data_IF_555409845563
#
_entry.id   IF_555409845563
#
_cell.length_a   1.000
_cell.length_b   1.000
_cell.length_c   1.000
_cell.angle_alpha   90.00
_cell.angle_beta   90.00
_cell.angle_gamma   90.00
#
_symmetry.space_group_name_H-M   'P 1'
#
loop_
_entity.id
_entity.type
_entity.pdbx_description
1 polymer ?
#
# COMPACT_ATOMS: atom_id res chain seq x y z
N UNK A 1 0.61 -19.90 -20.74
CA UNK A 1 -0.55 -19.94 -19.69
C UNK A 1 -0.41 -19.01 -18.88
N UNK A 2 0.65 -19.15 -18.18
CA UNK A 2 1.27 -18.39 -16.83
C UNK A 2 0.76 -16.75 -17.21
N UNK A 3 1.36 -15.62 -18.41
CA UNK A 3 1.39 -14.41 -18.26
C UNK A 3 -0.20 -14.08 -18.34
N UNK A 4 -0.93 -14.54 -18.47
CA UNK A 4 -2.76 -14.35 -18.87
C UNK A 4 -2.98 -14.08 -17.39
N UNK A 5 -2.74 -15.33 -16.54
CA UNK A 5 -3.03 -15.49 -14.99
C UNK A 5 -2.28 -13.97 -14.37
N UNK A 6 -1.14 -13.91 -14.47
CA UNK A 6 -0.06 -12.76 -13.51
C UNK A 6 -0.95 -11.33 -14.41
N UNK A 7 -1.34 -11.43 -15.46
CA UNK A 7 -2.00 -9.98 -16.05
C UNK A 7 -3.29 -9.88 -14.90
N UNK A 8 -4.12 -10.74 -15.39
CA UNK A 8 -5.58 -11.12 -14.89
C UNK A 8 -5.59 -10.51 -13.34
N UNK A 9 -4.55 -11.01 -12.40
CA UNK A 9 -4.66 -11.04 -10.59
C UNK A 9 -3.85 -9.51 -10.33
N UNK A 10 -2.88 -9.08 -10.91
CA UNK A 10 -2.74 -7.63 -11.05
C UNK A 10 -3.63 -6.40 -11.68
N UNK A 11 -4.38 -6.90 -12.55
CA UNK A 11 -5.44 -6.17 -12.78
C UNK A 11 -6.35 -6.04 -11.31
N UNK A 12 -7.01 -6.87 -11.11
CA UNK A 12 -8.08 -7.58 -10.32
C UNK A 12 -7.48 -6.87 -8.64
N UNK A 13 -6.18 -6.82 -8.40
CA UNK A 13 -5.76 -6.08 -7.31
C UNK A 13 -5.99 -4.80 -7.75
N UNK A 14 -5.23 -3.90 -8.62
CA UNK A 14 -5.46 -2.56 -8.83
C UNK A 14 -7.26 -2.55 -8.81
N UNK A 15 -7.67 -2.82 -9.59
CA UNK A 15 -9.30 -2.34 -9.51
C UNK A 15 -9.68 -2.78 -8.19
N UNK A 16 -9.20 -3.57 -7.10
CA UNK A 16 -10.10 -3.91 -5.90
C UNK A 16 -9.29 -2.94 -4.48
N UNK A 17 -8.28 -2.65 -4.86
CA UNK A 17 -7.55 -1.82 -3.93
C UNK A 17 -7.17 -0.19 -3.98
N UNK A 18 -7.32 -0.22 -5.42
CA UNK A 18 -7.24 1.34 -5.72
C UNK A 18 -8.49 2.00 -6.62
N UNK A 19 -9.07 1.05 -7.42
CA UNK A 19 -10.15 1.84 -8.41
C UNK A 19 -11.28 1.66 -7.56
N UNK A 20 -11.42 0.51 -6.71
CA UNK A 20 -12.96 0.59 -5.83
C UNK A 20 -12.95 1.47 -4.63
N UNK A 21 -12.12 1.72 -3.87
CA UNK A 21 -11.92 3.07 -2.83
C UNK A 21 -12.11 4.06 -3.33
N UNK A 22 -11.54 4.67 -4.19
CA UNK A 22 -11.42 6.11 -5.09
C UNK A 22 -12.87 6.03 -5.55
N UNK A 23 -13.48 5.30 -6.09
CA UNK A 23 -15.15 5.07 -6.99
C UNK A 23 -15.50 5.18 -5.91
N UNK A 24 -15.78 4.51 -4.61
CA UNK A 24 -16.50 4.59 -3.78
C UNK A 24 -17.10 6.25 -3.15
N UNK A 25 -15.44 6.67 -2.60
CA UNK A 25 -15.65 8.14 -2.10
C UNK A 25 -15.47 8.71 -3.24
N UNK A 26 -15.49 8.82 -4.93
CA UNK A 26 -16.24 9.76 -5.25
C UNK A 26 -17.71 9.90 -5.21
N UNK A 27 -18.22 8.47 -5.44
CA UNK A 27 -19.97 8.25 -5.60
C UNK A 27 -20.34 8.78 -4.21
N UNK A 28 -19.69 8.98 -2.94
CA UNK A 28 -20.30 9.56 -1.84
C UNK A 28 -20.04 11.28 -1.87
N UNK A 29 -19.83 11.76 -2.89
CA UNK A 29 -19.46 13.36 -2.67
C UNK A 29 -18.24 13.83 -1.77
N UNK A 30 -17.38 12.91 -1.60
CA UNK A 30 -16.35 12.91 -0.22
C UNK A 30 -15.19 13.39 -1.46
N UNK A 31 -14.89 13.49 -2.19
CA UNK A 31 -13.37 13.56 -3.32
C UNK A 31 -13.96 14.19 -4.41
N UNK A 32 -13.92 15.27 -5.32
CA UNK A 32 -13.83 15.66 -6.48
C UNK A 32 -13.55 14.88 -7.32
N UNK A 33 -14.31 15.12 -8.60
CA UNK A 33 -13.31 13.93 -9.63
C UNK A 33 -11.70 14.35 -9.87
N UNK A 34 -11.31 15.49 -9.97
CA UNK A 34 -9.67 15.97 -10.22
C UNK A 34 -9.22 15.50 -8.84
N UNK A 35 -9.34 15.03 -7.68
CA UNK A 35 -8.79 14.43 -7.23
C UNK A 35 -8.45 12.61 -7.14
N UNK A 36 -9.62 12.54 -7.71
CA UNK A 36 -9.84 10.75 -7.70
C UNK A 36 -9.14 10.46 -8.97
N UNK A 37 -8.97 11.46 -10.02
CA UNK A 37 -8.21 11.28 -11.24
C UNK A 37 -6.53 11.40 -11.10
N UNK A 38 -6.44 12.28 -10.34
CA UNK A 38 -4.98 12.19 -9.75
C UNK A 38 -4.62 11.35 -8.91
N UNK A 39 -5.24 10.49 -7.90
CA UNK A 39 -5.12 9.24 -7.17
C UNK A 39 -5.24 8.46 -8.29
N UNK A 40 -5.94 8.12 -8.90
CA UNK A 40 -6.01 6.96 -10.45
C UNK A 40 -4.74 6.76 -11.13
N UNK A 41 -3.94 8.27 -11.63
CA UNK A 41 -3.06 8.27 -12.06
C UNK A 41 -1.72 8.32 -11.70
N UNK A 42 -1.91 8.75 -10.43
CA UNK A 42 -0.28 8.63 -9.20
C UNK A 42 -0.26 7.58 -8.33
N UNK A 43 -0.97 7.31 -7.71
CA UNK A 43 -1.44 5.99 -6.96
C UNK A 43 -0.17 4.50 -7.81
N UNK A 44 -1.01 4.10 -8.64
CA UNK A 44 -0.53 3.07 -9.48
C UNK A 44 1.05 3.34 -10.14
N UNK A 45 1.02 4.31 -10.14
CA UNK A 45 3.07 5.13 -10.86
C UNK A 45 3.73 4.78 -9.39
N UNK A 46 3.42 5.19 -8.19
CA UNK A 46 4.15 5.17 -7.62
C UNK A 46 3.86 3.89 -6.36
N UNK A 47 3.37 3.12 -6.63
CA UNK A 47 2.75 1.38 -6.39
C UNK A 47 3.94 0.82 -6.94
N UNK A 48 4.01 1.41 -8.67
CA UNK A 48 4.71 0.66 -9.75
C UNK A 48 6.41 0.71 -9.09
N UNK A 49 6.68 1.98 -9.05
CA UNK A 49 8.42 2.49 -9.04
C UNK A 49 8.87 2.06 -7.22
N UNK A 50 8.03 1.63 -6.78
CA UNK A 50 8.19 1.21 -5.13
C UNK A 50 7.95 -0.20 -5.21
N UNK A 51 7.34 -0.87 -5.30
CA UNK A 51 6.71 -2.28 -4.94
C UNK A 51 8.06 -3.17 -5.63
N UNK A 52 8.25 -3.33 -6.55
CA UNK A 52 9.55 -4.10 -6.90
C UNK A 52 10.87 -3.89 -6.71
N UNK A 53 11.35 -2.56 -6.52
CA UNK A 53 12.85 -1.89 -5.95
C UNK A 53 12.15 -2.21 -4.53
N UNK A 54 11.57 -2.36 -3.74
CA UNK A 54 11.57 -2.43 -2.01
C UNK A 54 12.05 -3.85 -1.95
N UNK A 55 10.81 -4.64 -3.01
CA UNK A 55 11.37 -5.95 -2.51
C UNK A 55 12.55 -6.46 -3.15
N UNK A 56 13.31 -6.30 -4.33
CA UNK A 56 14.83 -6.33 -4.66
C UNK A 56 15.39 -5.94 -3.86
N UNK A 57 15.83 -4.83 -3.72
CA UNK A 57 16.47 -4.30 -2.50
C UNK A 57 16.40 -4.81 -1.57
N UNK A 58 15.54 -5.68 -0.86
CA UNK A 58 15.42 -6.26 0.60
C UNK A 58 16.06 -7.35 0.56
N UNK A 59 15.98 -8.23 -1.08
CA UNK A 59 17.09 -9.53 -1.57
C UNK A 59 18.38 -9.08 -0.80
N UNK A 60 18.76 -7.94 -1.31
CA UNK A 60 20.22 -7.41 -1.74
C UNK A 60 20.48 -7.18 -0.52
N UNK A 61 20.26 -6.03 0.27
CA UNK A 61 20.22 -6.82 1.87
C UNK A 61 20.49 -7.49 2.50
N UNK A 62 19.62 -8.54 2.54
CA UNK A 62 19.39 -10.06 3.07
C UNK A 62 20.61 -10.61 3.26
N UNK A 63 21.17 -10.50 1.37
CA UNK A 63 22.57 -11.53 0.68
C UNK A 63 23.71 -10.67 1.92
N UNK A 64 23.66 -8.90 1.57
CA UNK A 64 24.54 -8.39 2.04
C UNK A 64 24.97 -8.61 3.57
N UNK A 65 23.95 -8.32 4.19
CA UNK A 65 23.70 -9.04 5.63
C UNK A 65 24.97 -10.76 6.49
N UNK A 66 24.61 -10.88 5.51
CA UNK A 66 25.15 -12.50 5.69
C UNK A 66 26.40 -12.70 5.07
N UNK A 67 26.87 -12.02 4.31
CA UNK A 67 28.49 -11.95 3.64
C UNK A 67 28.52 -12.19 2.04
N UNK A 68 26.91 -12.23 1.66
CA UNK A 68 27.30 -12.96 0.03
C UNK A 68 27.33 -11.17 -0.39
N UNK A 69 27.34 -11.21 -1.74
CA UNK A 69 27.73 -10.84 -2.89
C UNK A 69 26.45 -10.61 -3.87
N UNK A 70 26.09 -9.59 -3.77
CA UNK A 70 25.08 -9.38 -5.23
C UNK A 70 25.73 -9.24 -6.48
N UNK A 71 25.89 -9.44 -7.29
CA UNK A 71 26.41 -9.51 -8.81
C UNK A 71 25.62 -9.17 -9.81
N UNK A 72 23.94 -9.33 -9.83
CA UNK A 72 23.02 -8.71 -10.56
C UNK A 72 22.31 -8.12 -10.20
N UNK A 73 21.31 -7.07 -10.43
CA UNK A 73 20.32 -6.38 -9.90
C UNK A 73 19.73 -5.82 -11.38
N UNK A 74 18.18 -5.99 -11.12
CA UNK A 74 17.40 -5.21 -12.11
C UNK A 74 16.13 -5.26 -11.13
N UNK A 75 15.76 -3.69 -10.69
CA UNK A 75 14.66 -3.04 -9.88
C UNK A 75 13.61 -2.86 -10.44
N UNK A 76 13.54 -2.79 -11.86
CA UNK A 76 12.33 -2.13 -12.46
C UNK A 76 12.06 -2.99 -13.44
N UNK A 77 10.74 -4.07 -13.09
CA UNK A 77 10.21 -4.73 -14.46
C UNK A 77 10.13 -3.79 -15.85
N UNK A 78 10.00 -4.74 -16.66
CA UNK A 78 9.81 -4.23 -17.93
C UNK A 78 8.75 -4.66 -18.87
N UNK A 79 7.60 -3.78 -18.77
CA UNK A 79 6.70 -3.66 -18.79
C UNK A 79 6.39 -4.12 -20.51
N UNK A 80 7.48 -3.13 -21.32
CA UNK A 80 7.99 -3.68 -22.81
C UNK A 80 8.11 -4.59 -23.54
N UNK A 81 9.12 -5.49 -22.61
CA UNK A 81 9.65 -7.02 -22.76
C UNK A 81 8.41 -7.75 -23.02
N UNK A 82 7.17 -7.39 -22.61
CA UNK A 82 6.10 -8.82 -22.43
C UNK A 82 6.39 -9.50 -20.98
N UNK A 83 6.97 -9.15 -20.48
CA UNK A 83 7.35 -9.85 -19.14
C UNK A 83 6.92 -8.90 -17.97
N UNK A 84 5.52 -8.90 -17.65
CA UNK A 84 5.22 -8.52 -16.43
C UNK A 84 5.65 -8.94 -15.08
N UNK A 85 6.25 -7.80 -13.97
CA UNK A 85 6.43 -7.78 -12.80
C UNK A 85 7.96 -9.37 -12.67
N UNK A 86 8.98 -9.15 -14.12
CA UNK A 86 10.17 -9.37 -13.33
C UNK A 86 11.81 -8.28 -12.82
N UNK A 87 11.33 -8.65 -11.99
CA UNK A 87 12.59 -7.46 -11.38
C UNK A 87 13.62 -8.96 -10.52
N UNK A 88 14.58 -9.00 -10.58
CA UNK A 88 15.86 -9.87 -9.72
C UNK A 88 16.80 -9.65 -9.10
N UNK A 89 17.55 -10.30 -8.43
CA UNK A 89 18.33 -9.93 -7.65
C UNK A 89 19.02 -11.09 -8.05
N UNK A 90 20.72 -11.38 -8.77
CA UNK A 90 21.27 -12.54 -8.56
C UNK A 90 22.20 -12.57 -7.50
N UNK A 91 22.72 -13.55 -6.71
CA UNK A 91 23.51 -13.53 -5.38
C UNK A 91 24.66 -14.66 -5.52
N UNK A 92 25.84 -14.56 -5.10
CA UNK A 92 26.50 -15.43 -4.87
C UNK A 92 27.36 -15.17 -3.41
N UNK A 93 28.08 -16.61 -2.94
CA UNK A 93 28.20 -16.41 -1.50
C UNK A 93 27.56 -16.76 -0.37
N UNK A 94 26.33 -17.85 -1.22
CA UNK A 94 25.23 -18.19 0.11
C UNK A 94 25.46 -19.27 0.10
N UNK A 95 26.10 -19.95 0.82
CA UNK A 95 26.77 -21.42 0.44
C UNK A 95 26.27 -22.52 2.15
N UNK A 96 25.44 -21.39 3.30
CA UNK A 96 24.91 -21.85 4.02
C UNK A 96 23.08 -21.90 3.85
N UNK A 97 22.44 -22.93 4.13
CA UNK A 97 21.36 -22.63 4.58
C UNK A 97 20.79 -21.29 5.04
N UNK A 98 20.91 -21.14 5.94
CA UNK A 98 20.57 -20.19 7.14
C UNK A 98 21.10 -18.56 5.99
N UNK A 99 22.33 -18.71 5.40
CA UNK A 99 22.48 -17.03 4.48
C UNK A 99 21.29 -17.26 3.56
N UNK A 100 21.02 -18.22 2.79
CA UNK A 100 19.93 -18.47 1.57
C UNK A 100 18.75 -18.03 2.21
N UNK A 101 18.40 -18.59 3.37
CA UNK A 101 17.12 -18.19 4.27
C UNK A 101 16.85 -16.98 4.39
N UNK A 102 18.28 -16.61 4.87
CA UNK A 102 18.21 -14.64 5.60
C UNK A 102 17.86 -14.47 3.87
N UNK A 103 18.96 -13.74 3.46
CA UNK A 103 18.63 -13.96 1.75
C UNK A 103 17.07 -13.73 1.04
N UNK A 104 16.70 -14.73 0.83
CA UNK A 104 15.52 -15.08 0.61
C UNK A 104 14.07 -14.88 0.89
N UNK A 105 13.87 -15.00 2.62
CA UNK A 105 12.72 -14.17 3.52
C UNK A 105 12.94 -12.13 4.01
N UNK A 106 14.28 -11.91 3.10
CA UNK A 106 14.34 -10.30 3.65
C UNK A 106 13.43 -9.96 3.18
N UNK A 107 12.45 -10.08 2.03
CA UNK A 107 11.14 -8.92 1.87
C UNK A 107 10.19 -9.38 2.80
N UNK A 108 9.71 -10.42 3.07
CA UNK A 108 8.81 -10.32 3.80
C UNK A 108 9.25 -10.15 5.28
N UNK A 109 9.98 -9.97 5.82
CA UNK A 109 10.37 -9.91 7.25
C UNK A 109 10.48 -8.33 7.30
N UNK A 110 10.81 -7.18 6.21
CA UNK A 110 10.71 -6.64 5.76
C UNK A 110 9.35 -5.63 5.78
N UNK A 111 8.45 -6.29 5.02
CA UNK A 111 7.01 -5.94 4.71
C UNK A 111 6.50 -6.10 6.05
N UNK A 112 6.74 -6.98 6.81
CA UNK A 112 5.91 -7.66 8.02
C UNK A 112 6.44 -5.95 9.01
N UNK A 113 7.80 -5.97 9.01
CA UNK A 113 8.24 -4.65 9.77
C UNK A 113 7.48 -3.77 9.43
N UNK A 114 7.51 -3.21 8.25
CA UNK A 114 6.14 -2.05 7.17
C UNK A 114 5.01 -1.94 8.30
N UNK A 115 4.40 -2.97 8.22
CA UNK A 115 2.58 -3.14 8.56
C UNK A 115 3.03 -2.63 10.11
N UNK A 116 3.76 -3.65 10.71
CA UNK A 116 4.07 -3.07 12.53
C UNK A 116 4.73 -1.88 12.53
N UNK A 117 5.05 -1.23 11.68
CA UNK A 117 5.60 0.23 11.96
C UNK A 117 4.47 1.03 11.03
N UNK A 118 3.49 0.82 10.91
CA UNK A 118 2.08 1.65 10.03
C UNK A 118 1.35 1.71 11.19
N UNK A 119 0.98 0.67 11.66
CA UNK A 119 0.07 0.65 12.95
C UNK A 119 0.63 1.71 13.99
N UNK A 120 1.43 1.53 14.20
CA UNK A 120 2.10 2.64 15.25
C UNK A 120 2.10 4.04 14.75
N UNK A 121 2.53 4.13 13.35
CA UNK A 121 2.38 5.37 12.67
C UNK A 121 0.84 5.78 12.71
N UNK A 122 0.42 5.50 12.09
CA UNK A 122 -1.20 5.72 11.72
C UNK A 122 -1.85 5.32 13.53
N UNK A 123 -1.77 5.35 14.53
CA UNK A 123 -2.34 5.08 15.83
C UNK A 123 -1.91 6.51 16.13
N UNK A 124 -0.07 6.94 16.22
CA UNK A 124 -0.06 8.33 16.42
C UNK A 124 -0.35 9.26 16.17
N UNK A 125 -0.98 9.32 15.08
CA UNK A 125 -1.79 10.68 14.22
C UNK A 125 -0.81 11.83 13.87
N UNK A 126 0.60 10.82 13.44
CA UNK A 126 1.91 11.85 12.72
C UNK A 126 1.69 13.03 12.28
N UNK A 127 0.63 12.79 11.50
CA UNK A 127 0.48 13.82 10.17
C UNK A 127 -0.94 14.11 9.78
N UNK A 128 -1.31 15.48 10.02
CA UNK A 128 -2.67 16.05 9.56
C UNK A 128 -2.80 16.23 7.92
N UNK A 129 -1.73 16.42 7.55
CA UNK A 129 -1.57 16.29 5.93
C UNK A 129 -2.41 15.08 4.88
N UNK A 130 -3.22 15.23 4.17
CA UNK A 130 -3.96 13.88 3.73
C UNK A 130 -3.16 12.86 2.80
N UNK A 131 -2.14 14.09 2.10
CA UNK A 131 -0.82 13.72 1.29
C UNK A 131 -0.03 12.71 1.84
N UNK A 132 0.48 12.98 2.76
CA UNK A 132 1.41 12.20 3.80
C UNK A 132 0.84 10.88 4.61
N UNK A 133 -0.27 11.07 4.75
CA UNK A 133 -0.80 9.92 5.27
C UNK A 133 -1.06 8.90 4.25
N UNK A 134 -1.53 9.57 3.26
CA UNK A 134 -1.79 8.15 2.13
C UNK A 134 -0.22 7.82 1.57
N UNK A 135 0.86 8.36 1.63
CA UNK A 135 1.38 8.01 1.26
C UNK A 135 1.84 6.89 2.19
N UNK A 136 1.99 7.30 3.57
CA UNK A 136 2.81 6.56 4.69
C UNK A 136 1.52 4.90 4.80
N UNK A 137 0.50 5.29 4.17
CA UNK A 137 -0.22 4.38 4.08
C UNK A 137 -0.27 3.44 2.94
N UNK A 138 0.15 3.76 1.74
CA UNK A 138 0.50 3.42 0.93
C UNK A 138 1.90 2.50 0.83
N UNK A 139 3.28 3.03 1.52
CA UNK A 139 4.31 2.76 1.44
C UNK A 139 4.29 1.31 2.38
N UNK A 140 3.62 1.61 4.07
CA UNK A 140 3.82 0.96 4.90
C UNK A 140 2.68 0.00 5.09
N UNK A 141 1.31 -0.07 4.35
CA UNK A 141 0.96 -0.85 4.88
C UNK A 141 0.17 -1.39 3.17
N UNK A 142 -0.06 -0.85 2.42
CA UNK A 142 -0.71 -1.25 0.78
C UNK A 142 0.12 -2.03 0.25
N UNK A 143 1.30 -1.53 0.21
CA UNK A 143 2.68 -2.56 -0.91
C UNK A 143 2.88 -3.99 0.09
N UNK A 144 3.52 -3.72 1.27
CA UNK A 144 3.41 -4.82 1.72
C UNK A 144 2.53 -5.69 2.74
N UNK A 145 1.27 -5.74 2.24
CA UNK A 145 -0.13 -6.36 2.69
C UNK A 145 0.24 -7.09 0.97
N UNK A 146 0.58 -6.34 -0.05
CA UNK A 146 0.04 -6.87 -1.58
C UNK A 146 1.11 -7.68 -2.04
N UNK A 147 2.39 -7.54 -1.82
CA UNK A 147 3.51 -8.16 -1.93
C UNK A 147 3.24 -9.37 -1.18
N UNK A 148 3.19 -9.57 0.57
CA UNK A 148 2.51 -10.68 0.97
C UNK A 148 1.35 -11.38 0.30
N UNK A 149 0.10 -11.05 0.38
CA UNK A 149 -0.51 -11.65 -0.58
C UNK A 149 -0.32 -12.22 -1.69
N UNK A 150 0.12 -11.39 -2.91
CA UNK A 150 0.91 -12.10 -4.46
C UNK A 150 1.60 -13.25 -4.16
N UNK A 151 2.37 -13.24 -3.05
CA UNK A 151 3.49 -14.72 -2.97
C UNK A 151 2.95 -15.23 -2.31
N UNK A 152 1.85 -14.99 -1.20
CA UNK A 152 0.70 -16.01 -0.57
C UNK A 152 0.37 -16.76 -1.86
N UNK A 153 -0.54 -16.08 -2.69
CA UNK A 153 -1.26 -16.67 -3.61
C UNK A 153 -0.57 -17.22 -5.18
N UNK A 154 0.81 -16.89 -5.40
CA UNK A 154 1.64 -17.76 -5.99
C UNK A 154 2.03 -19.02 -5.80
N UNK A 155 2.21 -19.19 -4.16
CA UNK A 155 2.83 -20.14 -3.47
C UNK A 155 1.91 -21.37 -3.21
N UNK A 156 0.56 -20.78 -3.08
CA UNK A 156 -0.58 -21.96 -3.29
C UNK A 156 -1.05 -22.44 -4.09
N UNK A 157 -0.58 -21.58 -5.23
CA UNK A 157 -1.23 -21.50 -7.04
C UNK A 157 0.12 -22.71 -7.40
N UNK A 158 1.07 -23.09 -7.08
CA UNK A 158 2.58 -23.58 -6.97
C UNK A 158 3.39 -23.28 -7.95
N UNK A 159 3.35 -21.90 -7.96
CA UNK A 159 4.53 -21.49 -8.57
C UNK A 159 5.93 -21.29 -7.16
N UNK A 160 7.11 -22.01 -8.14
CA UNK A 160 8.20 -21.76 -7.17
C UNK A 160 8.78 -20.32 -7.05
N UNK A 161 8.63 -19.36 -6.46
CA UNK A 161 9.40 -18.19 -6.17
C UNK A 161 10.17 -18.50 -5.09
N UNK A 162 10.03 -17.85 -4.02
CA UNK A 162 10.61 -17.18 -2.73
C UNK A 162 10.30 -18.34 -1.89
N UNK A 163 9.11 -18.10 -1.64
CA UNK A 163 8.12 -18.77 -0.66
C UNK A 163 8.22 -20.24 -0.62
N UNK A 164 8.41 -20.45 -2.24
CA UNK A 164 8.60 -21.94 -2.13
C UNK A 164 10.50 -22.42 -1.61
N UNK A 165 11.35 -21.69 -1.97
CA UNK A 165 12.77 -21.25 -1.46
C UNK A 165 12.54 -21.65 0.32
N UNK A 166 11.97 -20.91 0.74
CA UNK A 166 11.88 -20.71 1.87
C UNK A 166 11.38 -21.64 2.22
N UNK A 167 10.43 -22.51 2.29
CA UNK A 167 9.80 -23.80 2.09
C UNK A 167 10.92 -24.93 2.83
N UNK A 168 11.75 -24.73 1.41
CA UNK A 168 12.71 -25.86 1.37
C UNK A 168 13.40 -25.58 2.40
N UNK A 169 13.59 -25.05 3.54
CA UNK A 169 14.78 -24.69 3.98
C UNK A 169 13.82 -24.94 5.72
N UNK A 170 13.36 -24.48 5.83
CA UNK A 170 12.53 -24.37 7.22
C UNK A 170 11.31 -24.83 7.35
N UNK A 171 10.90 -25.59 6.69
CA UNK A 171 9.65 -26.39 6.53
C UNK A 171 8.26 -25.77 6.09
N UNK A 172 7.42 -26.79 5.55
CA UNK A 172 5.64 -26.33 5.51
C UNK A 172 5.41 -25.67 7.00
N UNK A 173 5.14 -26.47 7.96
CA UNK A 173 4.40 -25.86 9.13
C UNK A 173 4.92 -24.52 9.61
N UNK A 174 6.45 -24.19 9.15
CA UNK A 174 7.23 -23.25 9.58
C UNK A 174 6.47 -21.80 8.89
N UNK A 175 6.67 -22.64 7.28
CA UNK A 175 6.32 -21.16 6.14
C UNK A 175 4.79 -21.44 6.91
N UNK A 176 4.05 -21.49 6.96
CA UNK A 176 2.04 -21.45 6.90
C UNK A 176 2.21 -20.91 8.07
N UNK A 177 3.00 -20.95 9.55
CA UNK A 177 2.52 -20.32 10.62
C UNK A 177 3.13 -19.10 10.48
N UNK A 178 4.04 -18.67 9.56
CA UNK A 178 4.40 -17.21 9.34
C UNK A 178 3.24 -16.68 8.56
N UNK A 179 3.10 -17.31 7.15
CA UNK A 179 2.39 -17.04 6.36
C UNK A 179 0.66 -16.17 7.04
N UNK A 180 0.28 -16.91 7.94
CA UNK A 180 -1.16 -16.84 8.62
C UNK A 180 -0.88 -15.83 9.39
N UNK A 181 0.07 -15.60 10.75
CA UNK A 181 0.56 -14.77 11.37
C UNK A 181 0.70 -13.89 10.83
N UNK A 182 1.31 -13.26 9.50
CA UNK A 182 1.56 -11.74 8.51
C UNK A 182 0.13 -11.63 8.22
N UNK A 183 -0.90 -12.42 7.31
CA UNK A 183 -1.63 -12.03 6.87
C UNK A 183 -3.29 -11.74 7.88
N UNK A 184 -2.85 -12.60 9.25
CA UNK A 184 -3.70 -11.82 10.53
C UNK A 184 -3.50 -10.51 10.29
N UNK A 185 -1.66 -9.90 10.36
CA UNK A 185 -1.23 -8.89 10.91
C UNK A 185 -1.70 -7.91 9.39
N UNK A 186 -1.74 -8.34 8.29
CA UNK A 186 -2.40 -7.11 7.33
C UNK A 186 -4.01 -7.09 7.86
N UNK A 187 -4.33 -7.56 7.98
CA UNK A 187 -6.38 -7.55 8.26
C UNK A 187 -5.86 -7.07 9.30
N UNK A 188 -5.25 -6.83 10.61
CA UNK A 188 -5.33 -6.56 11.73
C UNK A 188 -5.41 -4.56 11.50
N UNK A 189 -4.35 -5.13 10.29
CA UNK A 189 -3.61 -2.78 10.19
C UNK A 189 -5.17 -2.43 9.10
N UNK A 190 -5.67 -3.56 8.38
CA UNK A 190 -6.76 -2.75 7.43
C UNK A 190 -7.90 -1.92 7.99
N UNK A 191 -8.04 -3.07 9.36
CA UNK A 191 -9.48 -2.87 10.24
C UNK A 191 -8.92 -1.34 11.41
N UNK A 192 -7.82 -1.66 11.47
CA UNK A 192 -7.55 -0.49 12.23
C UNK A 192 -7.43 1.00 11.40
N UNK A 193 -7.19 0.62 10.25
CA UNK A 193 -7.43 1.89 9.53
C UNK A 193 -8.66 2.69 8.75
N UNK A 194 -9.35 1.12 8.56
CA UNK A 194 -10.57 1.66 7.98
C UNK A 194 -11.67 2.36 9.65
N UNK A 195 -11.10 1.58 10.50
CA UNK A 195 -11.64 2.13 11.93
C UNK A 195 -11.39 3.75 12.02
N UNK A 196 -10.35 3.94 11.61
CA UNK A 196 -9.58 5.23 12.45
C UNK A 196 -10.04 6.20 11.08
N UNK A 197 -9.67 6.19 9.81
CA UNK A 197 -9.73 6.89 8.66
C UNK A 197 -11.00 6.66 8.16
N UNK A 198 -12.08 5.50 7.91
CA UNK A 198 -13.29 5.48 7.64
C UNK A 198 -14.36 6.02 8.21
N UNK A 199 -13.81 6.04 10.05
CA UNK A 199 -15.09 7.09 10.50
C UNK A 199 -15.03 8.52 9.64
N UNK A 200 -15.90 8.85 9.00
CA UNK A 200 -16.33 9.87 7.96
C UNK A 200 -16.05 11.24 8.75
N UNK A 201 -15.16 12.30 8.30
CA UNK A 201 -15.29 13.55 8.86
C UNK A 201 -16.64 13.54 9.26
N UNK A 202 -17.33 14.34 10.36
CA UNK A 202 -18.94 14.61 10.15
C UNK A 202 -18.70 15.77 9.24
N UNK A 203 -19.87 16.09 8.34
CA UNK A 203 -19.83 16.52 7.49
C UNK A 203 -19.59 17.90 8.12
N UNK A 204 -18.40 18.71 7.35
CA UNK A 204 -18.40 20.03 7.99
C UNK A 204 -19.65 20.99 8.28
N UNK A 205 -19.82 21.21 9.74
CA UNK A 205 -21.62 21.94 9.83
C UNK A 205 -21.43 23.10 9.11
N UNK A 206 -22.48 22.79 7.96
CA UNK A 206 -22.79 23.23 6.66
C UNK A 206 -23.03 25.20 7.37
N UNK A 207 -21.38 25.61 6.81
CA UNK A 207 -21.34 27.63 7.49
C UNK A 207 -23.02 27.89 6.96
N UNK A 208 -23.99 27.64 8.32
CA UNK A 208 -24.44 28.42 8.20
C UNK A 208 -24.37 29.93 7.71
N UNK A 209 -24.93 30.29 6.27
CA UNK A 209 -24.62 31.34 5.60
C UNK A 209 -25.39 32.08 6.26
N UNK A 210 -24.93 32.86 7.32
CA UNK A 210 -26.09 34.31 8.06
C UNK A 210 -25.88 34.84 7.02
N UNK A 211 -26.90 34.96 6.04
CA UNK A 211 -27.75 35.38 5.23
C UNK A 211 -27.70 36.87 6.14
N UNK A 212 -27.24 37.76 6.01
CA UNK A 212 -26.86 38.84 7.19
C UNK A 212 -28.13 39.72 6.99
N UNK A 213 -29.42 39.56 7.78
CA UNK A 213 -30.75 40.21 7.64
C UNK A 213 -29.78 41.75 8.29
N UNK A 214 -28.89 42.67 7.09
CA UNK A 214 -28.85 43.95 6.47
C UNK A 214 -30.11 44.05 5.91
N UNK A 215 -31.28 43.97 6.38
CA UNK A 215 -32.56 45.04 6.07
C UNK A 215 -32.28 46.37 7.08
N UNK A 216 -31.64 46.92 6.19
CA UNK A 216 -31.54 48.73 7.00
C UNK A 216 -32.54 48.93 7.12
N UNK A 217 -32.94 49.66 8.28
CA UNK A 217 -33.91 50.42 9.53
C UNK A 217 -33.95 51.35 8.07
N UNK A 218 -34.84 51.58 7.29
CA UNK A 218 -35.13 52.98 6.93
C UNK A 218 -35.36 53.89 7.96
N UNK A 219 -34.73 54.62 8.52
CA UNK A 219 -35.34 56.43 9.35
C UNK A 219 -35.71 56.67 8.60
N UNK A 220 -37.22 56.68 9.28
CA UNK A 220 -38.48 57.77 9.12
C UNK A 220 -37.73 58.93 9.14
N UNK A 221 -37.94 59.96 7.91
CA UNK A 221 -37.75 61.12 8.39
C UNK A 221 -38.89 62.18 9.08
N UNK A 222 -38.30 62.72 10.22
CA UNK A 222 -39.16 63.49 11.26
C UNK A 222 -39.89 64.66 10.36
N UNK A 223 -41.01 64.55 10.18
CA UNK A 223 -41.89 65.48 9.62
C UNK A 223 -41.55 66.64 11.08
N UNK A 224 -41.70 67.63 10.54
CA UNK A 224 -41.85 68.93 11.74
C UNK A 224 -43.28 69.50 11.49
N UNK A 225 -43.74 70.11 12.26
CA UNK A 225 -44.87 70.70 11.85
C UNK A 225 -44.82 72.10 11.84
N UNK A 226 -45.52 72.72 11.32
CA UNK A 226 -45.65 74.16 10.88
C UNK A 226 -46.39 75.01 12.09
#
# INVERSE_FOLDING_TARGET
MQQGTAKLLITFEILLTIVMPLLALYLRGQWPLRTVTACLCGIPVVWYLTYAPIHELSHALGTTLVGGKVVDIKLIPSFWEGTFAVAWVTSVGLDQSWQQLVSTAAPYVIDVACIIVSLVVLRRRLSRNALVVGLLLMLLCLRPTFDLVCETVGFVGGYHFDLWHVQLIIGSAALWSFLIASLALCLLSVVVILRRYGGFPEPLPAKRIQLGSRLGTMSRPDARPL
#
